data_IF_302814796048
#
_entry.id   IF_302814796048
#
_cell.length_a   1.000
_cell.length_b   1.000
_cell.length_c   1.000
_cell.angle_alpha   90.00
_cell.angle_beta   90.00
_cell.angle_gamma   90.00
#
_symmetry.space_group_name_H-M   'P 1'
#
loop_
_entity.id
_entity.type
_entity.pdbx_description
1 polymer ?
#
# COMPACT_ATOMS: atom_id res chain seq x y z
N UNK A 1 2.19 -15.12 -16.41
CA UNK A 1 1.37 -15.67 -14.69
C UNK A 1 3.04 -15.32 -13.76
N UNK A 2 2.31 -14.64 -12.78
CA UNK A 2 3.15 -14.69 -10.98
C UNK A 2 3.06 -16.12 -10.51
N UNK A 3 3.86 -15.84 -9.51
CA UNK A 3 4.38 -16.74 -8.29
C UNK A 3 4.28 -15.85 -6.92
N UNK A 4 3.14 -16.72 -6.04
CA UNK A 4 3.01 -15.66 -4.60
C UNK A 4 3.46 -17.01 -3.94
N UNK A 5 4.08 -16.62 -2.58
CA UNK A 5 4.73 -16.95 -1.21
C UNK A 5 4.66 -16.08 -0.20
N UNK A 6 3.88 -17.08 0.86
CA UNK A 6 3.87 -16.23 2.10
C UNK A 6 5.24 -16.69 3.41
N UNK A 7 6.18 -15.23 3.04
CA UNK A 7 7.33 -15.62 3.45
C UNK A 7 6.99 -15.05 5.66
N UNK A 8 7.86 -15.79 6.67
CA UNK A 8 7.65 -14.96 7.68
C UNK A 8 9.23 -14.66 7.99
N UNK A 9 9.09 -13.30 9.08
CA UNK A 9 10.08 -13.02 9.18
C UNK A 9 10.56 -13.24 10.64
N UNK A 10 11.64 -13.64 11.60
CA UNK A 10 11.38 -13.49 12.94
C UNK A 10 11.25 -12.11 13.65
N UNK A 11 11.67 -10.86 12.86
CA UNK A 11 11.91 -9.87 13.22
C UNK A 11 11.02 -8.72 12.33
N UNK A 12 10.56 -7.47 12.75
CA UNK A 12 10.53 -6.28 11.81
C UNK A 12 11.64 -6.10 10.89
N UNK A 13 12.96 -6.39 11.53
CA UNK A 13 14.54 -5.69 10.27
C UNK A 13 14.85 -6.97 9.78
N UNK A 14 14.35 -8.19 10.34
CA UNK A 14 14.72 -8.95 8.47
C UNK A 14 13.74 -8.53 7.71
N UNK A 15 12.89 -8.00 7.84
CA UNK A 15 11.76 -7.92 6.97
C UNK A 15 12.67 -6.66 6.05
N UNK A 16 12.82 -5.82 6.58
CA UNK A 16 13.58 -4.37 6.17
C UNK A 16 14.72 -4.80 5.37
N UNK A 17 15.35 -6.01 5.91
CA UNK A 17 16.76 -6.11 5.06
C UNK A 17 16.41 -7.21 3.84
N UNK A 18 14.92 -7.97 4.15
CA UNK A 18 14.72 -8.66 3.26
C UNK A 18 14.48 -7.70 1.98
N UNK A 19 13.60 -6.96 2.29
CA UNK A 19 12.68 -5.64 1.66
C UNK A 19 14.00 -5.23 0.40
N UNK A 20 15.11 -4.72 1.01
CA UNK A 20 16.31 -3.62 -0.27
C UNK A 20 16.94 -4.74 -0.98
N UNK A 21 16.69 -6.46 -0.41
CA UNK A 21 17.05 -7.38 -1.50
C UNK A 21 16.22 -7.65 -2.86
N UNK A 22 14.77 -7.50 -2.21
CA UNK A 22 14.07 -8.07 -3.46
C UNK A 22 14.05 -7.38 -4.48
N UNK A 23 13.74 -8.35 -5.70
CA UNK A 23 13.91 -8.49 -7.37
C UNK A 23 12.87 -7.24 -7.92
N UNK A 24 13.48 -6.38 -8.24
CA UNK A 24 12.54 -5.03 -8.98
C UNK A 24 11.29 -5.68 -9.53
N UNK A 25 11.37 -7.11 -10.24
CA UNK A 25 10.19 -7.96 -10.30
C UNK A 25 8.72 -8.64 -9.77
N UNK A 26 9.51 -8.38 -7.88
CA UNK A 26 8.92 -8.87 -7.01
C UNK A 26 7.96 -8.07 -6.33
N UNK A 27 6.84 -7.91 -5.66
CA UNK A 27 5.88 -6.78 -4.92
C UNK A 27 5.59 -8.01 -3.83
N UNK A 28 5.72 -6.92 -2.55
CA UNK A 28 5.30 -7.25 -1.24
C UNK A 28 3.28 -6.95 -1.57
N UNK A 29 2.95 -7.70 -1.03
CA UNK A 29 1.17 -7.74 -0.79
C UNK A 29 0.72 -7.96 0.80
N UNK A 30 -0.20 -7.18 0.92
CA UNK A 30 -0.73 -7.40 2.54
C UNK A 30 -1.27 -8.54 2.69
N UNK A 31 -1.91 -9.28 3.79
CA UNK A 31 -2.33 -10.50 4.17
C UNK A 31 -1.53 -11.44 3.10
N UNK A 32 -2.14 -12.96 4.17
CA UNK A 32 -1.43 -14.56 3.50
C UNK A 32 -2.47 -15.13 2.67
N UNK A 33 -1.99 -15.55 2.31
CA UNK A 33 -2.79 -17.18 1.30
C UNK A 33 -3.15 -18.44 2.46
N UNK A 34 -4.22 -18.34 2.14
CA UNK A 34 -4.37 -20.28 2.36
C UNK A 34 -3.85 -20.99 2.44
N UNK A 35 -3.06 -21.11 1.02
CA UNK A 35 -2.10 -21.98 0.65
C UNK A 35 -0.84 -22.13 1.43
N UNK A 36 -0.43 -23.23 2.38
CA UNK A 36 1.07 -23.27 1.83
C UNK A 36 2.24 -23.36 0.77
N UNK A 37 3.33 -22.63 1.32
CA UNK A 37 4.09 -23.12 -0.16
C UNK A 37 3.96 -21.38 -0.98
N UNK A 38 4.20 -21.97 -1.95
CA UNK A 38 4.36 -21.49 -3.57
C UNK A 38 3.34 -21.73 -4.11
N UNK A 39 2.54 -20.82 -4.53
CA UNK A 39 0.86 -20.91 -5.04
C UNK A 39 1.26 -19.77 -6.69
N UNK A 40 0.04 -20.31 -7.49
CA UNK A 40 -0.05 -19.74 -8.85
C UNK A 40 -0.55 -18.34 -8.54
N UNK A 41 -0.06 -17.24 -9.03
CA UNK A 41 -0.93 -16.15 -8.99
C UNK A 41 -1.56 -15.69 -10.33
N UNK A 42 -2.68 -15.42 -10.58
CA UNK A 42 -3.09 -14.71 -11.71
C UNK A 42 -4.07 -13.59 -11.41
N UNK A 43 -4.42 -12.95 -12.41
CA UNK A 43 -5.19 -11.55 -12.56
C UNK A 43 -6.33 -11.88 -11.52
N UNK A 44 -6.84 -10.80 -10.47
CA UNK A 44 -8.08 -11.00 -10.34
C UNK A 44 -9.50 -10.90 -11.23
N UNK A 45 -10.55 -12.27 -10.83
CA UNK A 45 -11.28 -12.64 -11.99
C UNK A 45 -10.82 -13.41 -13.08
N UNK A 46 -9.61 -13.97 -13.47
CA UNK A 46 -9.23 -14.82 -14.13
C UNK A 46 -8.35 -16.06 -13.46
N UNK A 47 -8.82 -16.77 -12.17
CA UNK A 47 -8.18 -17.35 -11.86
C UNK A 47 -8.51 -18.53 -12.23
N UNK A 48 -7.39 -19.74 -12.82
CA UNK A 48 -8.29 -21.29 -12.73
C UNK A 48 -7.92 -22.12 -11.68
N UNK A 49 -8.80 -22.99 -11.74
CA UNK A 49 -8.45 -24.15 -10.54
C UNK A 49 -6.82 -24.31 -10.23
N UNK A 50 -7.09 -24.32 -8.82
CA UNK A 50 -5.63 -23.89 -7.94
C UNK A 50 -4.34 -22.82 -8.26
N UNK A 51 -5.20 -21.64 -8.79
CA UNK A 51 -4.81 -20.44 -9.12
C UNK A 51 -5.25 -19.69 -7.61
N UNK A 52 -4.69 -18.64 -7.00
CA UNK A 52 -5.05 -17.27 -6.20
C UNK A 52 -4.91 -15.99 -6.94
N UNK A 53 -5.64 -15.15 -6.66
CA UNK A 53 -5.59 -13.83 -6.93
C UNK A 53 -4.99 -12.78 -5.52
N UNK A 54 -4.23 -11.69 -5.90
CA UNK A 54 -4.11 -10.95 -4.91
C UNK A 54 -5.30 -10.20 -4.21
N UNK A 55 -6.32 -10.50 -4.01
CA UNK A 55 -7.86 -9.95 -4.15
C UNK A 55 -8.03 -10.90 -2.76
N UNK A 56 -9.32 -9.82 -2.05
CA UNK A 56 -9.80 -10.05 -0.60
C UNK A 56 -10.47 -11.79 -0.56
N UNK A 57 -10.43 -12.47 -1.61
CA UNK A 57 -11.14 -13.86 -1.57
C UNK A 57 -9.91 -14.91 -1.44
N UNK A 58 -8.57 -14.66 -1.24
CA UNK A 58 -7.46 -15.21 -0.96
C UNK A 58 -6.90 -14.72 -0.34
N UNK A 59 -6.29 -13.38 0.20
CA UNK A 59 -5.85 -12.80 1.32
C UNK A 59 -6.38 -12.61 2.42
N UNK A 60 -5.86 -12.92 3.75
CA UNK A 60 -6.79 -13.11 4.90
C UNK A 60 -5.58 -12.16 5.60
N UNK A 61 -6.30 -11.72 6.84
CA UNK A 61 -5.18 -10.81 7.88
C UNK A 61 -5.58 -11.74 8.98
N UNK A 62 -4.95 -12.41 9.61
CA UNK A 62 -5.13 -13.63 10.34
C UNK A 62 -4.95 -13.27 11.91
N UNK A 63 -5.23 -13.83 12.99
CA UNK A 63 -4.70 -13.29 14.50
C UNK A 63 -3.53 -13.58 14.60
N UNK A 64 -2.76 -12.94 14.14
CA UNK A 64 -0.65 -13.22 14.26
C UNK A 64 -0.75 -11.74 13.98
N UNK A 65 0.99 -12.19 14.58
CA UNK A 65 1.70 -10.56 14.21
C UNK A 65 1.82 -10.65 12.35
N UNK A 66 2.01 -9.13 11.81
CA UNK A 66 1.87 -9.15 10.52
C UNK A 66 1.90 -7.64 10.10
N UNK A 67 2.11 -7.25 8.96
CA UNK A 67 2.48 -5.81 8.37
C UNK A 67 1.24 -5.43 8.31
N UNK A 68 0.90 -3.92 8.32
CA UNK A 68 0.01 -2.96 7.70
C UNK A 68 0.80 -2.23 6.57
N UNK A 69 0.31 -2.56 5.46
CA UNK A 69 0.73 -1.63 4.19
C UNK A 69 0.18 -0.59 4.01
N UNK A 70 0.49 0.76 3.92
CA UNK A 70 -0.02 1.62 3.78
C UNK A 70 0.31 2.46 2.02
N UNK A 71 -0.43 2.64 1.10
CA UNK A 71 0.52 2.74 -0.07
C UNK A 71 -0.90 3.83 -0.67
N UNK A 72 0.07 4.89 -0.60
CA UNK A 72 -0.23 6.65 -1.04
C UNK A 72 -0.10 6.69 -2.04
N UNK A 73 -0.78 6.67 -2.95
CA UNK A 73 -0.87 6.92 -4.40
C UNK A 73 -1.57 7.93 -4.83
N UNK A 74 -0.95 8.51 -5.92
CA UNK A 74 -1.29 10.47 -6.23
C UNK A 74 -1.51 10.04 -7.75
N UNK A 75 -3.16 10.46 -8.22
CA UNK A 75 -3.51 10.12 -9.38
C UNK A 75 -3.10 10.83 -10.17
N UNK A 76 -2.36 10.73 -11.26
CA UNK A 76 -2.78 11.88 -12.84
C UNK A 76 -3.92 12.27 -12.81
N UNK A 77 -3.45 13.76 -13.11
CA UNK A 77 -4.62 14.56 -14.04
C UNK A 77 -5.55 13.95 -14.85
N UNK A 78 -4.63 13.19 -15.85
CA UNK A 78 -5.74 12.41 -16.96
C UNK A 78 -6.43 11.03 -16.35
N UNK A 79 -6.69 10.81 -15.48
CA UNK A 79 -7.25 9.39 -14.54
C UNK A 79 -8.49 10.33 -13.92
N UNK A 80 -9.02 11.24 -14.06
CA UNK A 80 -9.55 12.31 -13.16
C UNK A 80 -10.52 12.91 -14.03
N UNK A 81 -11.75 12.54 -14.52
CA UNK A 81 -12.60 13.42 -15.48
C UNK A 81 -13.57 14.55 -14.84
N UNK A 82 -12.60 15.34 -13.36
CA UNK A 82 -13.56 16.50 -12.53
C UNK A 82 -13.54 16.92 -11.42
N UNK A 83 -13.95 16.97 -10.57
CA UNK A 83 -13.96 18.08 -9.46
C UNK A 83 -13.31 16.93 -8.56
N UNK A 84 -12.51 17.70 -7.90
CA UNK A 84 -11.41 17.52 -6.63
C UNK A 84 -12.17 18.41 -5.67
N UNK A 85 -12.48 17.33 -4.51
CA UNK A 85 -13.42 18.01 -3.07
C UNK A 85 -12.03 17.67 -2.50
N UNK A 86 -11.55 18.45 -1.82
CA UNK A 86 -10.15 18.67 -1.03
C UNK A 86 -9.06 18.17 -1.80
N UNK A 87 -7.58 18.62 -2.01
CA UNK A 87 -6.16 18.70 -2.85
C UNK A 87 -5.48 17.87 -1.89
N UNK A 88 -5.83 16.70 -2.23
CA UNK A 88 -4.09 16.21 -1.89
C UNK A 88 -3.07 16.61 -2.57
N UNK A 89 -2.46 17.52 -2.30
CA UNK A 89 -1.24 17.60 -2.77
C UNK A 89 0.33 16.66 -2.12
N UNK A 90 0.59 16.14 -3.90
CA UNK A 90 1.65 15.02 -3.19
C UNK A 90 2.77 15.41 -2.41
N UNK A 91 3.27 14.25 -1.46
CA UNK A 91 3.95 14.44 -0.19
C UNK A 91 5.54 14.75 -1.27
N UNK A 92 6.31 15.97 -1.32
CA UNK A 92 7.51 15.46 -1.53
C UNK A 92 8.49 15.14 -0.83
N UNK A 93 8.38 14.97 0.67
CA UNK A 93 9.34 14.04 1.24
C UNK A 93 8.72 12.71 1.66
N UNK A 94 9.14 12.16 2.24
CA UNK A 94 9.16 10.78 3.58
C UNK A 94 8.49 11.35 4.67
N UNK A 95 9.36 12.30 5.02
CA UNK A 95 8.53 13.01 6.21
C UNK A 95 7.72 13.41 6.06
N UNK A 96 7.20 14.54 5.35
CA UNK A 96 6.03 15.04 5.20
C UNK A 96 4.83 14.10 5.14
N UNK A 97 4.67 13.37 4.52
CA UNK A 97 3.91 11.67 4.08
C UNK A 97 3.45 11.24 5.67
N UNK A 98 5.27 10.99 6.61
CA UNK A 98 4.99 10.39 8.43
C UNK A 98 4.33 11.22 8.97
N UNK A 99 4.68 12.49 8.66
CA UNK A 99 3.63 13.82 9.72
C UNK A 99 2.36 14.05 9.78
N UNK A 100 2.27 13.77 8.37
CA UNK A 100 0.57 13.79 7.94
C UNK A 100 -0.10 12.04 8.62
N UNK A 101 0.57 11.19 8.60
CA UNK A 101 0.52 9.85 9.13
C UNK A 101 -0.08 10.09 10.32
N UNK A 102 1.08 10.84 11.35
CA UNK A 102 1.21 11.32 12.63
C UNK A 102 -0.38 11.70 13.24
N UNK A 103 -0.44 12.73 12.27
CA UNK A 103 -1.73 13.65 12.50
C UNK A 103 -2.49 13.15 12.29
N UNK A 104 -2.82 12.12 11.94
CA UNK A 104 -4.31 11.19 12.11
C UNK A 104 -3.65 9.60 12.64
N UNK A 105 -2.92 9.13 13.02
CA UNK A 105 -2.83 8.39 13.89
C UNK A 105 -1.67 8.61 15.23
N UNK A 106 -1.69 9.56 15.52
CA UNK A 106 -0.56 10.25 16.95
C UNK A 106 0.16 8.41 17.24
N UNK A 107 -1.09 7.63 17.91
CA UNK A 107 -0.74 6.24 18.35
C UNK A 107 0.56 5.50 17.70
N UNK A 108 1.01 6.04 16.80
CA UNK A 108 2.03 5.32 15.90
C UNK A 108 3.40 6.40 16.18
N UNK A 109 3.12 7.09 16.89
CA UNK A 109 4.37 8.20 18.07
C UNK A 109 5.46 7.13 18.82
N UNK A 110 6.85 6.87 18.17
CA UNK A 110 8.11 5.93 18.92
C UNK A 110 7.43 4.61 18.20
N UNK A 111 6.72 3.99 17.64
CA UNK A 111 6.60 3.31 16.57
C UNK A 111 7.52 2.55 15.23
N UNK A 112 8.39 1.42 15.38
CA UNK A 112 8.90 1.02 14.03
C UNK A 112 7.99 0.97 13.05
N UNK A 113 8.82 1.63 11.93
CA UNK A 113 8.17 1.63 10.42
C UNK A 113 9.41 1.42 9.58
N UNK A 114 8.80 0.90 8.19
CA UNK A 114 9.64 1.22 7.43
C UNK A 114 8.71 2.08 6.40
N UNK A 115 9.83 2.86 5.69
CA UNK A 115 8.85 4.21 4.82
C UNK A 115 10.01 4.43 3.61
N UNK A 116 9.42 3.83 2.24
CA UNK A 116 9.94 3.98 0.89
C UNK A 116 8.93 4.73 -0.15
N UNK A 117 9.72 5.29 -1.63
CA UNK A 117 8.74 5.27 -2.59
C UNK A 117 8.06 4.02 -3.32
N UNK A 118 7.19 4.25 -3.50
CA UNK A 118 6.27 3.36 -4.34
C UNK A 118 7.07 2.81 -6.00
N UNK A 119 6.68 1.59 -6.15
CA UNK A 119 7.55 1.17 -7.47
C UNK A 119 7.07 1.86 -8.61
N UNK A 120 6.57 2.42 -8.69
CA UNK A 120 5.79 3.60 -9.60
C UNK A 120 6.87 4.79 -9.63
N UNK A 121 7.51 5.14 -8.38
CA UNK A 121 8.10 6.62 -8.41
C UNK A 121 9.76 6.27 -8.77
N UNK A 122 10.20 7.72 -9.40
CA UNK A 122 11.75 7.55 -9.63
C UNK A 122 11.72 6.82 -10.44
N UNK A 123 11.14 6.82 -11.79
CA UNK A 123 11.87 5.69 -13.11
C UNK A 123 12.54 6.08 -13.51
N UNK A 124 13.69 5.65 -14.19
CA UNK A 124 15.02 6.29 -14.83
C UNK A 124 14.89 5.02 -16.44
N UNK A 125 15.21 5.65 -17.75
CA UNK A 125 15.16 4.60 -18.51
C UNK A 125 16.74 3.98 -18.46
N UNK A 126 17.08 3.60 -19.37
CA UNK A 126 18.00 2.39 -19.63
C UNK A 126 19.40 3.35 -19.89
N UNK A 127 19.15 4.86 -20.46
CA UNK A 127 20.05 5.99 -20.45
C UNK A 127 20.16 6.51 -19.40
N UNK A 128 19.68 6.15 -18.08
CA UNK A 128 19.55 6.99 -16.57
C UNK A 128 18.60 8.40 -17.07
N UNK A 129 17.76 8.92 -17.69
CA UNK A 129 17.04 10.05 -17.96
C UNK A 129 15.94 9.41 -16.91
N UNK A 130 15.68 10.14 -16.43
CA UNK A 130 14.33 10.17 -15.50
C UNK A 130 12.77 10.16 -16.27
N UNK A 131 12.21 9.19 -16.50
CA UNK A 131 10.91 9.21 -17.63
C UNK A 131 9.38 9.50 -16.66
N UNK A 132 9.54 9.11 -15.01
CA UNK A 132 8.75 9.66 -14.00
C UNK A 132 9.18 9.88 -12.50
N UNK A 133 8.78 11.16 -12.27
CA UNK A 133 9.04 11.44 -10.91
C UNK A 133 8.52 10.33 -9.58
N UNK A 134 8.41 11.27 -8.71
CA UNK A 134 7.46 10.48 -7.67
C UNK A 134 6.27 10.60 -7.75
N UNK A 135 5.72 9.05 -7.39
CA UNK A 135 4.63 8.27 -7.83
C UNK A 135 3.92 7.66 -6.74
N UNK A 136 4.38 8.12 -5.69
CA UNK A 136 3.58 7.32 -4.37
C UNK A 136 4.52 7.23 -3.14
N UNK A 137 3.95 6.92 -2.14
CA UNK A 137 5.00 6.21 -0.84
C UNK A 137 4.30 5.05 -0.09
N UNK A 138 5.42 4.40 0.32
CA UNK A 138 4.32 2.94 0.62
C UNK A 138 4.73 2.92 2.33
N UNK A 139 4.24 2.46 3.16
CA UNK A 139 4.94 2.66 4.87
C UNK A 139 4.23 1.31 5.30
N UNK A 140 5.35 0.88 5.52
CA UNK A 140 4.89 -0.80 6.36
C UNK A 140 5.07 -1.08 7.64
N UNK A 141 4.17 -0.98 8.50
CA UNK A 141 3.86 -0.67 9.96
C UNK A 141 3.75 -2.24 10.70
N UNK A 142 4.46 -2.84 11.41
CA UNK A 142 4.39 -4.14 11.82
C UNK A 142 3.12 -3.81 13.10
N UNK A 143 2.46 -4.95 12.97
CA UNK A 143 1.48 -5.26 14.28
C UNK A 143 1.21 -6.56 14.54
N UNK A 144 0.63 -6.42 16.20
CA UNK A 144 0.74 -7.77 16.91
C UNK A 144 -0.15 -8.53 16.66
N UNK A 145 -1.58 -8.11 15.83
CA UNK A 145 -2.69 -8.82 15.07
C UNK A 145 -3.03 -7.93 14.09
N UNK A 146 -2.91 -8.90 12.86
CA UNK A 146 -3.33 -8.41 11.67
C UNK A 146 -4.72 -8.66 11.16
N UNK A 147 -5.45 -9.20 11.91
CA UNK A 147 -6.78 -9.53 11.84
C UNK A 147 -7.59 -8.44 12.36
N UNK A 148 -6.65 -7.39 13.16
CA UNK A 148 -7.14 -5.95 12.88
C UNK A 148 -7.14 -4.56 12.26
N UNK A 149 -6.37 -5.36 11.22
CA UNK A 149 -6.03 -4.26 10.11
C UNK A 149 -7.07 -3.73 9.16
N UNK A 150 -8.07 -4.38 8.49
CA UNK A 150 -9.22 -4.01 8.61
C UNK A 150 -9.71 -2.88 9.31
N UNK A 151 -10.13 -2.96 10.40
CA UNK A 151 -10.67 -2.17 11.42
C UNK A 151 -9.88 -0.68 11.71
N UNK A 152 -8.34 -1.04 11.72
CA UNK A 152 -7.70 0.23 11.60
C UNK A 152 -7.61 0.83 10.45
N UNK A 153 -7.56 0.48 9.27
CA UNK A 153 -7.67 1.25 8.00
C UNK A 153 -9.55 1.86 8.37
N UNK A 154 -10.28 1.58 8.08
CA UNK A 154 -11.66 2.16 8.70
C UNK A 154 -11.53 3.56 9.65
N UNK A 155 -10.82 2.79 10.34
CA UNK A 155 -10.49 4.30 11.69
C UNK A 155 -9.74 5.42 10.84
N UNK A 156 -8.47 5.10 10.12
CA UNK A 156 -7.13 6.20 9.84
C UNK A 156 -8.19 6.48 8.59
N UNK A 157 -9.09 5.75 7.86
CA UNK A 157 -9.80 6.13 6.43
C UNK A 157 -10.73 7.94 7.24
N UNK A 158 -11.39 7.29 8.46
CA UNK A 158 -12.45 8.77 8.97
C UNK A 158 -11.86 9.47 9.49
N UNK A 159 -10.28 9.25 10.56
CA UNK A 159 -9.56 10.71 10.78
C UNK A 159 -9.09 11.04 9.72
N UNK A 160 -8.81 10.42 8.87
CA UNK A 160 -8.02 10.91 7.64
C UNK A 160 -9.07 12.21 7.38
N UNK A 161 -10.09 12.22 6.85
CA UNK A 161 -10.89 13.04 6.51
C UNK A 161 -11.51 14.41 7.61
N UNK A 162 -11.86 13.48 8.88
CA UNK A 162 -11.33 15.22 10.01
C UNK A 162 -9.87 15.50 10.23
N UNK A 163 -9.55 15.48 9.94
CA UNK A 163 -8.07 15.90 10.00
C UNK A 163 -7.80 17.03 8.50
N UNK A 164 -8.34 16.67 7.34
CA UNK A 164 -8.41 17.42 6.48
C UNK A 164 -7.50 16.55 5.49
N UNK A 165 -6.99 15.37 5.27
CA UNK A 165 -6.22 14.36 4.85
C UNK A 165 -6.92 13.57 3.94
N UNK A 166 -8.11 13.93 3.93
CA UNK A 166 -9.27 13.14 2.88
C UNK A 166 -9.48 13.61 1.51
N UNK A 167 -9.90 12.99 0.55
CA UNK A 167 -10.14 13.69 -0.90
C UNK A 167 -10.71 13.08 -1.28
N UNK A 168 -11.51 13.44 -2.45
CA UNK A 168 -12.80 13.00 -3.27
C UNK A 168 -12.71 13.17 -4.73
N UNK A 169 -12.84 12.61 -5.94
CA UNK A 169 -12.76 12.73 -7.44
C UNK A 169 -13.79 12.00 -7.78
N UNK A 170 -14.24 12.57 -9.29
CA UNK A 170 -15.26 11.50 -10.25
C UNK A 170 -14.20 11.34 -10.84
N UNK A 171 -14.05 9.91 -11.28
CA UNK A 171 -13.13 9.04 -12.05
C UNK A 171 -13.98 9.00 -13.83
N UNK A 172 -13.06 9.04 -14.47
CA UNK A 172 -13.29 8.99 -15.83
C UNK A 172 -14.47 7.77 -16.34
N UNK A 173 -14.92 6.25 -15.31
CA UNK A 173 -16.60 6.22 -15.45
C UNK A 173 -17.66 6.68 -14.76
N UNK A 174 -17.16 7.57 -14.35
CA UNK A 174 -18.46 8.64 -13.84
C UNK A 174 -19.09 8.41 -12.52
N UNK A 175 -18.12 7.32 -11.40
CA UNK A 175 -18.12 6.85 -10.74
C UNK A 175 -17.24 8.09 -9.34
N UNK A 176 -17.97 8.37 -8.11
CA UNK A 176 -17.28 9.07 -7.31
C UNK A 176 -16.27 8.35 -6.41
N UNK A 177 -15.25 8.45 -5.67
CA UNK A 177 -14.52 8.23 -5.26
C UNK A 177 -13.75 8.79 -4.37
N UNK A 178 -13.92 8.45 -3.43
CA UNK A 178 -13.29 8.73 -1.90
C UNK A 178 -11.99 8.14 -1.85
N UNK A 179 -11.04 9.16 -1.16
CA UNK A 179 -9.32 8.53 -0.74
C UNK A 179 -9.42 8.84 0.69
N UNK A 180 -7.85 8.75 1.25
CA UNK A 180 -7.40 9.22 2.63
C UNK A 180 -5.76 8.90 2.12
N UNK A 181 -5.39 9.07 3.42
CA UNK A 181 -3.73 9.14 3.76
C UNK A 181 -3.52 7.38 3.92
#
# INVERSE_FOLDING_TARGET
KAIGETISFPSFEDLVEWRKALPTQCMLVSGTFDAMGVVPVAIKGKEAPGEVSASKAYLAHREQPGILIIDIDYKNEDEVAGLYLGGQQPYETHNAALEALRAVLPELDGCALMIGWSTSSNLFNKAGNQVKGTGGIRIYIPVTDASKIPMLLEVMHKRSWLHGEGWGFVAVGGNFEERSL
#
